data_IF_031793757274
#
_entry.id   IF_031793757274
#
_cell.length_a   1.000
_cell.length_b   1.000
_cell.length_c   1.000
_cell.angle_alpha   90.00
_cell.angle_beta   90.00
_cell.angle_gamma   90.00
#
_symmetry.space_group_name_H-M   'P 1'
#
loop_
_entity.id
_entity.type
_entity.pdbx_description
1 polymer ?
#
# COMPACT_ATOMS: atom_id res chain seq x y z
N UNK A 1 -1.18 10.48 -4.42
CA UNK A 1 -2.21 10.92 -3.08
C UNK A 1 -2.60 9.05 -3.15
N UNK A 2 -3.03 9.08 -1.65
CA UNK A 2 -2.55 7.67 -1.27
C UNK A 2 -4.10 7.04 -1.34
N UNK A 3 -4.60 5.90 -1.27
CA UNK A 3 -6.13 5.11 -1.45
C UNK A 3 -6.72 5.92 0.18
N UNK A 4 -7.75 6.22 0.09
CA UNK A 4 -8.59 6.58 1.53
C UNK A 4 -9.01 5.18 2.02
N UNK A 5 -9.09 5.08 3.51
CA UNK A 5 -10.17 3.58 4.02
C UNK A 5 -11.33 3.76 3.46
N UNK A 6 -11.24 2.44 2.93
CA UNK A 6 -13.13 1.75 2.27
C UNK A 6 -13.23 2.10 1.16
N UNK A 7 -12.42 2.70 0.17
CA UNK A 7 -12.24 2.80 -1.23
C UNK A 7 -11.64 1.90 -1.65
N UNK A 8 -12.32 1.31 -2.95
CA UNK A 8 -12.08 0.28 -3.99
C UNK A 8 -10.48 0.59 -4.07
N UNK A 9 -9.80 -0.39 -4.58
CA UNK A 9 -8.23 -0.41 -4.92
C UNK A 9 -8.77 -1.92 -6.62
N UNK A 10 -7.72 -0.15 -7.39
CA UNK A 10 -7.54 -1.02 -8.84
C UNK A 10 -6.15 -1.15 -9.20
N UNK A 11 -5.75 -2.69 -9.24
CA UNK A 11 -4.47 -3.02 -9.65
C UNK A 11 -3.85 -1.64 -10.76
N UNK A 12 -2.56 -1.78 -11.33
CA UNK A 12 -1.87 -1.16 -12.14
C UNK A 12 -2.10 -1.96 -13.48
N UNK A 13 -2.40 -1.51 -14.28
CA UNK A 13 -2.02 -0.16 -15.13
C UNK A 13 -3.27 0.64 -14.86
N UNK A 14 -4.43 0.13 -14.68
CA UNK A 14 -5.90 1.23 -14.46
C UNK A 14 -6.02 1.87 -13.31
N UNK A 15 -5.33 0.82 -12.45
CA UNK A 15 -5.17 2.03 -10.88
C UNK A 15 -4.36 3.18 -10.97
N UNK A 16 -4.66 4.66 -10.35
CA UNK A 16 -3.84 5.65 -10.48
C UNK A 16 -2.80 6.30 -8.67
N UNK A 17 -3.72 4.84 -8.00
CA UNK A 17 -3.37 5.34 -6.77
C UNK A 17 -2.33 4.39 -5.69
N UNK A 18 -1.76 4.88 -5.02
CA UNK A 18 -0.81 3.91 -4.03
C UNK A 18 -2.15 3.60 -2.80
N UNK A 19 -1.41 2.71 -1.98
CA UNK A 19 -1.80 1.99 -0.78
C UNK A 19 -1.10 3.19 0.33
N UNK A 20 0.34 3.63 0.74
CA UNK A 20 1.27 4.17 1.09
C UNK A 20 1.91 4.00 0.31
N UNK A 21 3.12 4.77 1.42
CA UNK A 21 4.35 5.17 1.25
C UNK A 21 5.24 4.92 2.78
N UNK A 22 6.27 3.70 2.19
CA UNK A 22 7.05 3.89 2.89
C UNK A 22 8.88 5.04 2.76
N UNK A 23 8.88 5.33 4.01
CA UNK A 23 10.12 6.09 4.05
C UNK A 23 11.47 5.77 5.05
N UNK A 24 12.56 5.88 4.39
CA UNK A 24 13.78 5.50 5.31
C UNK A 24 14.87 6.59 5.11
N UNK A 25 15.76 6.18 6.25
CA UNK A 25 16.86 7.59 6.42
C UNK A 25 18.18 6.58 6.62
N UNK A 26 19.30 6.71 5.93
CA UNK A 26 20.93 6.51 6.76
C UNK A 26 21.86 7.04 5.69
N UNK A 27 22.94 6.95 6.02
CA UNK A 27 23.72 7.29 5.67
C UNK A 27 24.52 7.11 4.39
N UNK A 28 23.98 5.71 4.15
CA UNK A 28 24.28 5.20 3.20
C UNK A 28 23.35 4.69 2.17
N UNK A 29 23.14 4.11 1.18
CA UNK A 29 22.20 4.11 0.35
C UNK A 29 21.91 2.38 0.71
N UNK A 30 22.38 1.57 0.95
CA UNK A 30 22.68 0.25 1.42
C UNK A 30 21.53 0.42 2.68
N UNK A 31 21.59 1.00 3.59
CA UNK A 31 21.25 0.83 4.97
C UNK A 31 19.68 1.20 4.62
N UNK A 32 19.37 2.82 3.72
CA UNK A 32 17.90 2.88 3.44
C UNK A 32 17.48 1.51 2.62
N UNK A 33 17.96 1.14 1.63
CA UNK A 33 17.59 -0.16 1.17
C UNK A 33 17.17 -1.51 2.45
N UNK A 34 17.94 -1.56 2.82
CA UNK A 34 17.90 -2.67 3.64
C UNK A 34 16.64 -2.12 4.77
N UNK A 35 16.45 -1.09 5.10
CA UNK A 35 15.81 -0.62 6.14
C UNK A 35 14.31 -0.43 5.76
N UNK A 36 14.08 -0.15 4.61
CA UNK A 36 12.79 -0.57 3.02
C UNK A 36 12.39 -1.90 3.49
N UNK A 37 13.24 -2.99 2.58
CA UNK A 37 12.86 -3.91 2.96
C UNK A 37 12.51 -4.74 3.94
N UNK A 38 12.88 -4.24 4.88
CA UNK A 38 12.56 -4.61 6.41
C UNK A 38 11.11 -4.18 6.98
N UNK A 39 10.72 -2.93 6.49
CA UNK A 39 9.69 -2.42 7.05
C UNK A 39 8.67 -3.27 6.29
N UNK A 40 8.87 -3.27 4.78
CA UNK A 40 8.17 -3.84 3.70
C UNK A 40 7.61 -5.50 4.48
N UNK A 41 8.66 -6.11 4.92
CA UNK A 41 8.52 -7.64 5.34
C UNK A 41 7.23 -7.08 6.57
N UNK A 42 7.16 -6.41 7.20
CA UNK A 42 6.60 -6.69 8.37
C UNK A 42 5.38 -5.71 7.88
N UNK A 43 4.79 -5.47 6.57
CA UNK A 43 3.62 -4.89 6.23
C UNK A 43 2.38 -5.93 6.16
N UNK A 44 1.36 -6.03 6.96
CA UNK A 44 0.44 -7.07 6.57
C UNK A 44 -1.33 -6.02 6.07
N UNK A 45 -0.72 -6.39 4.86
CA UNK A 45 -1.72 -5.46 4.12
C UNK A 45 -3.32 -6.42 4.13
N UNK A 46 -4.58 -5.71 4.54
CA UNK A 46 -5.51 -6.19 4.36
C UNK A 46 -6.53 -5.64 3.68
N UNK A 47 -7.03 -6.67 2.84
CA UNK A 47 -7.91 -5.80 1.64
C UNK A 47 -9.29 -7.52 2.16
N UNK A 48 -10.22 -6.14 1.74
CA UNK A 48 -11.54 -7.25 2.02
C UNK A 48 -12.35 -7.02 0.56
N UNK A 49 -12.91 -8.14 0.07
CA UNK A 49 -13.91 -8.29 -1.30
C UNK A 49 -15.19 -7.15 -0.72
N UNK A 50 -15.25 -6.02 -1.47
CA UNK A 50 -16.62 -5.01 -1.82
C UNK A 50 -17.73 -6.41 -1.91
N UNK A 51 -19.01 -5.65 -0.69
CA UNK A 51 -19.81 -6.38 -0.31
C UNK A 51 -20.82 -5.36 -1.30
N UNK A 52 -21.15 -6.10 -2.26
CA UNK A 52 -22.40 -5.94 -3.12
C UNK A 52 -23.34 -5.84 -1.94
N UNK A 53 -24.03 -4.36 -1.51
CA UNK A 53 -25.40 -4.10 -1.41
C UNK A 53 -26.36 -4.41 -2.31
N UNK A 54 -27.03 -5.40 -2.73
CA UNK A 54 -28.03 -6.11 -3.25
C UNK A 54 -29.44 -4.36 -3.09
N UNK A 55 -29.07 -3.89 -4.09
CA UNK A 55 -30.29 -2.94 -4.51
C UNK A 55 -31.75 -3.53 -4.58
N UNK A 56 -32.51 -3.11 -3.40
CA UNK A 56 -34.08 -3.45 -3.61
C UNK A 56 -34.64 -3.01 -4.44
#
# INVERSE_FOLDING_TARGET
VTIPLGTPVVPLPEGDRYLGFLFARGERPEEVEDALRHAHALLDVRMARERMEAVQ
#
